data_IF_539680158111
#
_entry.id   IF_539680158111
#
_cell.length_a   1.000
_cell.length_b   1.000
_cell.length_c   1.000
_cell.angle_alpha   90.00
_cell.angle_beta   90.00
_cell.angle_gamma   90.00
#
_symmetry.space_group_name_H-M   'P 1'
#
loop_
_entity.id
_entity.type
_entity.pdbx_description
1 polymer ?
#
# COMPACT_ATOMS: atom_id res chain seq x y z
N UNK A 1 -4.06 8.21 21.86
CA UNK A 1 -5.74 8.96 21.71
C UNK A 1 -6.50 7.52 21.39
N UNK A 2 -7.96 7.27 21.08
CA UNK A 2 -8.06 6.47 20.65
C UNK A 2 -8.03 6.04 19.35
N UNK A 3 -7.75 4.52 19.57
CA UNK A 3 -7.22 3.96 18.00
C UNK A 3 -8.62 3.14 17.75
N UNK A 4 -8.44 3.04 16.68
CA UNK A 4 -10.10 2.19 15.59
C UNK A 4 -10.01 0.68 16.35
N UNK A 5 -9.20 0.34 16.89
CA UNK A 5 -9.63 -1.23 17.73
C UNK A 5 -10.20 -0.85 18.93
N UNK A 6 -9.72 -0.20 19.67
CA UNK A 6 -10.32 0.37 20.66
C UNK A 6 -11.40 0.84 20.58
N UNK A 7 -11.76 1.67 20.04
CA UNK A 7 -13.09 2.96 19.83
C UNK A 7 -14.48 1.94 19.40
N UNK A 8 -13.89 0.89 18.36
CA UNK A 8 -14.78 -0.62 18.37
C UNK A 8 -15.11 -1.39 18.89
N UNK A 9 -14.33 -1.79 19.63
CA UNK A 9 -14.00 -2.77 21.02
C UNK A 9 -13.70 -4.10 20.36
N UNK A 10 -12.69 -3.85 19.45
CA UNK A 10 -12.12 -5.15 19.01
C UNK A 10 -10.93 -5.56 20.20
N UNK A 11 -10.86 -6.82 20.31
CA UNK A 11 -10.09 -7.44 21.06
C UNK A 11 -8.82 -7.55 21.08
N UNK A 12 -8.26 -7.06 19.64
CA UNK A 12 -7.12 -7.55 18.64
C UNK A 12 -6.25 -6.26 18.91
N UNK A 13 -4.62 -6.59 18.75
CA UNK A 13 -3.92 -5.60 18.76
C UNK A 13 -3.26 -5.51 17.19
N UNK A 14 -2.44 -4.54 16.65
CA UNK A 14 -2.33 -4.39 15.48
C UNK A 14 -1.98 -5.58 14.78
N UNK A 15 -1.01 -6.42 15.93
CA UNK A 15 -0.59 -7.85 15.12
C UNK A 15 -1.57 -8.54 14.61
N UNK A 16 -3.03 -8.57 15.65
CA UNK A 16 -3.72 -9.46 15.24
C UNK A 16 -4.87 -9.14 14.18
N UNK A 17 -4.57 -7.34 13.63
CA UNK A 17 -5.69 -7.26 12.37
C UNK A 17 -5.14 -7.26 10.89
N UNK A 18 -5.89 -7.32 10.32
CA UNK A 18 -4.96 -7.50 8.49
C UNK A 18 -4.84 -5.80 8.10
N UNK A 19 -5.39 -4.76 8.74
CA UNK A 19 -5.64 -3.32 8.95
C UNK A 19 -4.49 -3.10 9.28
N UNK A 20 -4.08 -1.37 9.31
CA UNK A 20 -3.62 -0.46 9.81
C UNK A 20 -4.40 0.29 11.20
N UNK A 21 -4.06 0.24 12.44
CA UNK A 21 -4.92 0.32 13.37
C UNK A 21 -4.59 1.63 14.01
N UNK A 22 -5.09 2.73 13.06
CA UNK A 22 -5.35 4.19 13.06
C UNK A 22 -6.01 5.12 14.57
N UNK A 23 -4.47 5.95 14.43
CA UNK A 23 -5.24 6.49 15.52
C UNK A 23 -6.29 8.03 15.15
N UNK A 24 -7.12 7.62 15.70
CA UNK A 24 -8.68 8.47 15.03
C UNK A 24 -8.90 9.98 15.46
N UNK A 25 -7.38 10.76 16.14
CA UNK A 25 -7.76 11.78 16.31
C UNK A 25 -6.34 12.53 15.71
N UNK A 26 -5.22 11.52 15.28
CA UNK A 26 -4.14 12.41 14.47
C UNK A 26 -3.81 11.50 13.18
N UNK A 27 -3.33 12.05 12.43
CA UNK A 27 -2.67 11.47 11.23
C UNK A 27 -1.84 10.28 11.74
N UNK A 28 -1.60 9.12 11.20
CA UNK A 28 -0.55 8.19 11.57
C UNK A 28 0.34 8.25 10.20
N UNK A 29 1.47 8.69 10.74
CA UNK A 29 2.59 8.45 9.50
C UNK A 29 3.53 7.40 8.60
N UNK A 30 2.14 6.91 7.84
CA UNK A 30 2.18 6.17 6.92
C UNK A 30 2.05 6.38 5.47
N UNK A 31 2.03 5.93 4.64
CA UNK A 31 2.06 5.89 3.41
C UNK A 31 1.24 4.78 2.74
N UNK A 32 -0.17 4.79 1.93
CA UNK A 32 -0.42 3.83 1.39
C UNK A 32 0.50 3.82 -0.40
N UNK A 33 1.20 2.76 -0.20
CA UNK A 33 2.08 2.89 -1.74
C UNK A 33 1.71 2.23 -2.61
N UNK A 34 1.55 2.68 -3.95
CA UNK A 34 1.19 1.97 -5.36
C UNK A 34 2.13 0.70 -5.44
N UNK A 35 3.57 1.07 -5.48
CA UNK A 35 4.36 -0.36 -5.36
C UNK A 35 4.46 -1.47 -4.52
N UNK A 36 3.87 -1.24 -3.17
CA UNK A 36 3.66 -2.18 -2.39
C UNK A 36 2.89 -2.95 -2.74
N UNK A 37 1.88 -1.99 -3.45
CA UNK A 37 0.72 -3.35 -4.01
C UNK A 37 1.03 -3.84 -5.33
N UNK A 38 1.84 -3.12 -6.18
CA UNK A 38 2.07 -3.72 -7.87
C UNK A 38 3.11 -4.66 -7.66
N UNK A 39 4.03 -5.11 -6.55
CA UNK A 39 4.57 -6.05 -6.48
C UNK A 39 3.92 -7.81 -6.00
N UNK A 40 2.65 -7.57 -5.70
CA UNK A 40 1.68 -8.56 -5.19
C UNK A 40 1.24 -9.14 -6.35
N UNK A 41 1.04 -10.64 -6.66
CA UNK A 41 0.49 -11.76 -7.46
C UNK A 41 -1.02 -11.52 -6.59
N UNK A 42 -1.83 -11.17 -5.38
CA UNK A 42 -2.83 -11.84 -5.56
C UNK A 42 -3.90 -10.84 -6.10
N UNK A 43 -5.03 -11.62 -5.87
CA UNK A 43 -6.60 -10.63 -6.28
C UNK A 43 -6.75 -9.43 -6.39
N UNK A 44 -6.78 -8.95 -4.57
CA UNK A 44 -7.27 -7.43 -3.90
C UNK A 44 -6.11 -6.60 -4.46
N UNK A 45 -4.60 -6.88 -4.48
CA UNK A 45 -3.54 -6.39 -5.21
C UNK A 45 -3.31 -6.13 -6.72
N UNK A 46 -3.86 -6.60 -7.50
CA UNK A 46 -4.30 -7.30 -8.98
C UNK A 46 -5.38 -5.73 -9.13
N UNK A 47 -6.64 -6.25 -8.56
CA UNK A 47 -7.72 -5.16 -8.62
C UNK A 47 -7.27 -3.78 -8.47
N UNK A 48 -6.26 -3.09 -7.33
CA UNK A 48 -5.56 -1.94 -7.25
C UNK A 48 -4.93 -1.20 -7.89
N UNK A 49 -3.93 -2.55 -9.00
CA UNK A 49 -2.88 -2.33 -9.92
C UNK A 49 -3.87 -1.79 -11.35
N UNK A 50 -4.68 -2.43 -12.01
CA UNK A 50 -6.00 -2.26 -12.54
C UNK A 50 -6.49 -0.79 -12.37
N UNK A 51 -6.90 -0.51 -11.24
CA UNK A 51 -7.53 0.38 -11.02
C UNK A 51 -6.60 1.70 -11.20
N UNK A 52 -4.94 1.81 -10.62
CA UNK A 52 -3.69 2.45 -10.83
C UNK A 52 -3.56 2.36 -12.35
N UNK A 53 -3.24 1.44 -12.81
CA UNK A 53 -3.06 1.77 -14.32
C UNK A 53 -4.08 2.55 -15.20
N UNK A 54 -5.62 1.91 -15.15
CA UNK A 54 -6.19 2.47 -15.75
C UNK A 54 -6.53 4.19 -15.71
N UNK A 55 -6.70 4.80 -14.45
CA UNK A 55 -6.46 6.08 -14.16
C UNK A 55 -5.94 6.83 -14.88
N UNK A 56 -4.31 6.29 -14.72
CA UNK A 56 -3.36 6.65 -15.10
C UNK A 56 -2.83 7.22 -16.37
N UNK A 57 -3.07 5.71 -17.00
CA UNK A 57 -2.94 5.74 -18.44
C UNK A 57 -4.13 7.02 -19.27
N UNK A 58 -5.20 7.13 -18.44
CA UNK A 58 -6.77 8.07 -19.16
C UNK A 58 -6.11 9.70 -18.78
N UNK A 59 -5.00 9.72 -17.58
CA UNK A 59 -4.63 10.96 -17.35
C UNK A 59 -3.34 11.39 -18.48
N UNK A 60 -2.94 10.83 -18.50
CA UNK A 60 -1.46 10.53 -19.91
C UNK A 60 -1.75 10.90 -21.18
N UNK A 61 -2.84 10.07 -21.71
CA UNK A 61 -3.84 9.88 -22.45
C UNK A 61 -4.26 11.77 -22.99
N UNK A 62 -4.89 11.99 -21.90
CA UNK A 62 -5.71 13.29 -22.19
C UNK A 62 -4.62 14.33 -22.24
N UNK A 63 -3.78 14.63 -21.25
CA UNK A 63 -2.33 15.10 -21.44
C UNK A 63 -1.87 14.87 -22.90
N UNK A 64 -1.52 13.60 -23.60
CA UNK A 64 -0.77 13.94 -24.81
C UNK A 64 -1.55 14.54 -25.82
N UNK A 65 -2.98 13.99 -25.54
CA UNK A 65 -3.71 14.51 -26.50
C UNK A 65 -4.25 16.35 -26.46
N UNK A 66 -3.54 16.83 -25.32
CA UNK A 66 -3.76 18.30 -25.22
C UNK A 66 -5.21 18.44 -24.72
N UNK A 67 -6.08 17.57 -24.34
CA UNK A 67 -7.21 17.79 -23.72
C UNK A 67 -7.10 18.11 -22.57
N UNK A 68 -6.90 18.90 -22.04
CA UNK A 68 -6.63 20.00 -20.45
C UNK A 68 -7.79 20.10 -19.69
N UNK A 69 -8.83 19.77 -20.45
CA UNK A 69 -10.38 19.97 -19.81
C UNK A 69 -10.57 18.46 -18.73
N UNK A 70 -10.23 17.55 -20.17
CA UNK A 70 -10.49 16.08 -19.29
C UNK A 70 -9.18 15.60 -18.39
N UNK A 71 -8.01 16.22 -18.56
CA UNK A 71 -7.10 16.31 -17.27
C UNK A 71 -7.49 16.61 -16.36
N UNK A 72 -8.13 17.94 -16.16
CA UNK A 72 -8.40 19.14 -15.17
C UNK A 72 -9.46 18.19 -14.54
N UNK A 73 -10.31 17.63 -15.54
CA UNK A 73 -11.83 16.70 -15.01
C UNK A 73 -11.46 15.26 -14.32
N UNK A 74 -10.25 14.86 -14.36
CA UNK A 74 -9.45 13.62 -13.61
C UNK A 74 -8.86 14.02 -12.78
N UNK A 75 -8.02 15.04 -12.32
CA UNK A 75 -7.33 15.37 -11.38
C UNK A 75 -7.85 16.13 -10.57
N UNK A 76 -9.14 17.04 -10.87
CA UNK A 76 -9.72 17.94 -9.93
C UNK A 76 -10.74 16.97 -8.78
N UNK A 77 -10.91 15.22 -9.27
CA UNK A 77 -11.59 14.97 -8.03
C UNK A 77 -10.43 14.19 -7.03
N UNK A 78 -8.79 14.64 -6.94
CA UNK A 78 -7.71 14.10 -6.23
C UNK A 78 -8.17 15.14 -5.00
N UNK A 79 -8.41 14.48 -3.66
CA UNK A 79 -8.60 15.49 -2.77
C UNK A 79 -7.04 15.04 -1.60
N UNK A 80 -6.82 15.95 -0.59
CA UNK A 80 -6.03 15.22 0.49
C UNK A 80 -7.20 14.36 1.43
N UNK A 81 -7.00 12.77 1.55
CA UNK A 81 -8.06 11.70 1.92
C UNK A 81 -8.17 11.64 3.33
N UNK A 82 -9.14 12.52 3.91
CA UNK A 82 -9.05 12.56 5.17
C UNK A 82 -9.79 11.28 6.07
N UNK A 83 -10.42 10.36 5.06
CA UNK A 83 -11.16 8.96 6.23
C UNK A 83 -10.17 8.06 6.19
N UNK A 84 -8.59 7.95 5.66
CA UNK A 84 -7.49 7.18 6.29
C UNK A 84 -6.96 7.26 7.14
N UNK A 85 -6.58 8.88 7.13
CA UNK A 85 -5.80 9.15 8.59
C UNK A 85 -4.61 9.02 8.46
N UNK A 86 -3.93 8.62 7.36
CA UNK A 86 -2.46 8.34 6.80
C UNK A 86 -1.88 9.58 6.23
N UNK A 87 -0.69 10.15 6.65
CA UNK A 87 0.23 10.89 6.43
C UNK A 87 1.32 11.71 7.48
N UNK A 88 1.68 13.10 7.48
CA UNK A 88 2.08 14.09 8.31
C UNK A 88 1.43 15.16 9.02
N UNK A 89 -0.25 15.73 8.57
CA UNK A 89 -0.49 16.06 8.78
C UNK A 89 -1.20 16.53 10.45
N UNK A 90 -0.26 17.45 11.19
CA UNK A 90 -0.52 18.18 12.52
C UNK A 90 -1.67 18.87 12.53
N UNK A 91 -2.63 18.86 11.77
CA UNK A 91 -3.74 20.45 11.52
C UNK A 91 -5.01 19.64 11.41
N UNK A 92 -6.36 20.28 11.38
CA UNK A 92 -7.37 20.37 10.95
C UNK A 92 -7.66 20.49 9.34
N UNK A 93 -7.81 20.01 8.47
CA UNK A 93 -8.07 19.61 7.16
C UNK A 93 -8.55 20.96 6.16
N UNK A 94 -8.42 21.78 6.30
CA UNK A 94 -8.73 23.47 5.58
C UNK A 94 -8.81 23.10 3.51
N UNK A 95 -9.95 22.19 3.22
CA UNK A 95 -10.75 21.47 2.02
C UNK A 95 -11.78 22.66 1.40
N UNK A 96 -11.18 22.89 0.60
CA UNK A 96 -12.22 23.44 -0.74
C UNK A 96 -11.42 24.55 -1.78
N UNK A 97 -10.43 25.29 -1.85
CA UNK A 97 -9.19 25.94 -2.62
C UNK A 97 -8.48 25.21 -3.00
N UNK A 98 -7.68 24.00 -2.44
CA UNK A 98 -6.62 23.59 -2.31
C UNK A 98 -6.32 22.43 -4.18
N UNK A 99 -7.74 21.91 -3.93
CA UNK A 99 -7.70 21.08 -5.49
C UNK A 99 -6.72 21.16 -6.50
N UNK A 100 -8.13 22.29 -6.69
CA UNK A 100 -7.88 22.78 -8.52
C UNK A 100 -6.36 23.06 -8.15
N UNK A 101 -5.50 23.75 -7.56
CA UNK A 101 -4.44 24.08 -7.81
C UNK A 101 -3.25 22.84 -7.79
N UNK A 102 -3.51 21.54 -6.65
CA UNK A 102 -3.10 21.10 -6.81
C UNK A 102 -2.39 19.91 -7.88
N UNK A 103 -3.97 19.97 -8.22
CA UNK A 103 -4.35 19.20 -9.92
C UNK A 103 -3.67 20.26 -11.00
N UNK A 104 -3.44 21.33 -11.34
CA UNK A 104 -3.19 22.08 -11.99
C UNK A 104 -1.27 21.98 -11.59
N UNK A 105 -1.07 21.62 -10.48
CA UNK A 105 0.96 21.49 -10.48
C UNK A 105 0.70 20.49 -10.69
N UNK A 106 -0.09 19.49 -10.59
CA UNK A 106 0.60 18.35 -10.79
C UNK A 106 0.59 17.62 -12.69
N UNK A 107 -0.38 18.38 -13.11
CA UNK A 107 -1.03 17.84 -14.44
C UNK A 107 0.30 19.11 -14.94
N UNK A 108 0.65 20.38 -14.62
CA UNK A 108 2.14 21.01 -15.18
C UNK A 108 3.36 20.09 -14.95
N UNK A 109 3.56 20.21 -13.55
CA UNK A 109 4.56 18.87 -13.11
C UNK A 109 5.07 17.49 -14.50
N UNK A 110 3.84 16.81 -14.14
CA UNK A 110 3.87 15.27 -15.30
C UNK A 110 4.06 16.03 -16.47
N UNK A 111 3.70 17.11 -17.54
CA UNK A 111 3.77 17.82 -18.83
C UNK A 111 5.29 18.36 -18.84
N UNK A 112 5.96 18.69 -18.04
CA UNK A 112 6.97 19.30 -17.71
C UNK A 112 8.10 18.50 -17.88
N UNK A 113 8.30 16.79 -16.88
CA UNK A 113 8.61 16.10 -16.53
C UNK A 113 9.58 15.36 -18.10
N UNK A 114 10.71 15.89 -18.09
CA UNK A 114 11.76 14.85 -19.30
C UNK A 114 10.84 13.23 -19.41
N UNK A 115 10.80 12.48 -18.51
CA UNK A 115 9.62 10.55 -18.38
C UNK A 115 8.18 11.12 -18.80
N UNK A 116 7.79 12.23 -19.08
CA UNK A 116 6.51 11.82 -19.82
C UNK A 116 6.57 12.30 -21.26
N UNK A 117 7.90 13.40 -21.35
CA UNK A 117 7.85 13.31 -22.73
C UNK A 117 8.41 11.75 -23.97
N UNK A 118 9.57 11.68 -22.60
CA UNK A 118 10.21 10.53 -23.33
C UNK A 118 9.60 9.00 -23.58
N UNK A 119 8.52 9.17 -22.78
CA UNK A 119 7.58 7.85 -22.86
C UNK A 119 7.83 6.83 -21.12
N UNK A 120 9.20 7.50 -20.69
CA UNK A 120 9.66 6.26 -19.23
C UNK A 120 8.10 6.61 -18.45
N UNK A 121 7.75 7.64 -18.15
CA UNK A 121 6.63 7.52 -17.04
C UNK A 121 5.51 6.37 -17.70
N UNK A 122 5.19 5.71 -17.07
CA UNK A 122 4.30 4.53 -17.25
C UNK A 122 3.88 3.87 -16.12
N UNK A 123 4.32 4.34 -15.12
CA UNK A 123 3.41 3.92 -13.52
C UNK A 123 3.33 5.31 -12.88
N UNK A 124 2.58 4.99 -11.71
CA UNK A 124 2.66 6.30 -10.84
C UNK A 124 3.43 6.09 -9.81
N UNK A 125 3.70 4.89 -9.72
CA UNK A 125 4.91 4.65 -8.97
C UNK A 125 6.33 5.41 -9.24
N UNK A 126 6.42 5.24 -10.30
CA UNK A 126 7.73 5.79 -10.81
C UNK A 126 7.31 7.31 -10.91
N UNK A 127 6.26 8.16 -10.50
CA UNK A 127 6.29 9.89 -10.69
C UNK A 127 6.68 10.13 -9.71
N UNK A 128 7.00 9.84 -8.13
CA UNK A 128 8.23 10.25 -7.46
C UNK A 128 9.32 9.93 -7.72
N UNK A 129 10.02 9.26 -8.51
CA UNK A 129 11.43 8.80 -9.19
C UNK A 129 11.44 10.32 -10.04
N UNK A 130 10.30 10.48 -11.13
CA UNK A 130 11.01 11.45 -12.13
C UNK A 130 10.11 12.90 -12.17
N UNK A 131 9.26 13.37 -11.41
CA UNK A 131 9.04 14.05 -11.41
C UNK A 131 8.98 15.48 -10.03
N UNK A 132 9.37 16.27 -10.27
CA UNK A 132 9.59 17.34 -9.34
C UNK A 132 8.53 17.67 -8.74
N UNK A 133 8.30 17.96 -7.25
CA UNK A 133 7.64 18.68 -6.64
C UNK A 133 6.81 17.18 -6.39
N UNK A 134 6.53 16.53 -6.93
CA UNK A 134 5.74 15.11 -6.57
C UNK A 134 6.73 14.25 -5.87
N UNK A 135 5.97 13.92 -4.63
CA UNK A 135 6.73 13.22 -3.13
C UNK A 135 5.72 12.28 -2.92
N UNK A 136 5.95 11.84 -1.44
CA UNK A 136 4.95 10.75 -0.77
C UNK A 136 4.21 11.12 -0.44
N UNK A 137 3.21 11.99 -0.18
CA UNK A 137 2.33 12.61 0.22
C UNK A 137 1.56 12.40 -0.54
N UNK A 138 1.98 13.10 -1.91
CA UNK A 138 1.35 13.64 -3.31
C UNK A 138 0.93 12.12 -3.76
N UNK A 139 1.89 10.82 -3.86
CA UNK A 139 1.61 9.56 -4.17
C UNK A 139 0.74 8.75 -3.57
N UNK A 140 1.09 8.76 -2.24
CA UNK A 140 0.15 8.57 -1.23
C UNK A 140 -1.94 9.05 -1.54
N UNK A 141 -1.39 9.98 -0.86
CA UNK A 141 -2.83 11.04 -1.73
C UNK A 141 -3.87 10.33 -2.41
N UNK A 142 -3.35 10.32 -4.17
CA UNK A 142 -3.38 10.12 -5.15
C UNK A 142 -3.68 8.50 -5.44
N UNK A 143 -3.07 7.62 -4.80
CA UNK A 143 -3.89 6.31 -4.47
C UNK A 143 -4.26 6.16 -4.20
N UNK A 144 -4.58 6.76 -3.02
CA UNK A 144 -5.96 6.75 -2.58
C UNK A 144 -7.07 7.47 -2.81
N UNK A 145 -7.16 8.33 -3.63
CA UNK A 145 -8.28 9.04 -4.35
C UNK A 145 -8.81 7.80 -5.30
N UNK A 146 -7.87 7.11 -6.03
CA UNK A 146 -8.14 6.02 -6.70
C UNK A 146 -9.14 5.07 -6.63
N UNK A 147 -8.46 4.46 -5.81
CA UNK A 147 -8.69 3.19 -4.99
C UNK A 147 -9.94 3.31 -3.85
N UNK A 148 -10.21 4.69 -3.93
CA UNK A 148 -11.33 4.70 -2.67
C UNK A 148 -12.50 3.67 -2.83
N UNK A 149 -12.46 3.57 -3.81
CA UNK A 149 -14.05 2.45 -3.87
C UNK A 149 -13.09 0.79 -3.51
N UNK A 150 -12.48 0.48 -3.80
CA UNK A 150 -11.69 -0.60 -3.17
C UNK A 150 -11.23 -0.75 -1.74
N UNK A 151 -11.08 0.60 -1.43
CA UNK A 151 -10.65 0.65 -0.02
C UNK A 151 -11.95 0.21 1.11
N UNK A 152 -12.64 0.91 0.33
CA UNK A 152 -14.33 1.31 0.87
C UNK A 152 -15.14 -0.17 0.97
N UNK A 153 -14.77 -1.26 -0.18
CA UNK A 153 -15.23 -2.49 -0.41
C UNK A 153 -14.56 -3.21 1.00
N UNK A 154 -13.30 -3.24 0.92
CA UNK A 154 -12.28 -3.97 2.30
C UNK A 154 -13.10 -3.37 3.53
N UNK A 155 -12.76 -2.34 3.75
CA UNK A 155 -13.38 -1.45 5.05
C UNK A 155 -14.66 -2.15 5.67
N UNK A 156 -16.18 -2.11 4.66
CA UNK A 156 -16.89 -2.96 4.30
C UNK A 156 -16.98 -4.45 4.94
N UNK A 157 -16.22 -5.29 4.54
CA UNK A 157 -15.95 -5.96 4.90
C UNK A 157 -15.09 -6.40 6.07
N UNK A 158 -14.14 -5.80 6.57
CA UNK A 158 -13.18 -5.91 7.44
C UNK A 158 -14.35 -5.44 8.85
N UNK A 159 -15.36 -4.41 8.62
CA UNK A 159 -16.26 -4.37 9.46
C UNK A 159 -17.41 -5.24 9.70
N UNK A 160 -17.60 -6.01 8.43
CA UNK A 160 -17.92 -7.14 9.10
C UNK A 160 -17.72 -8.40 10.09
N UNK A 161 -16.48 -8.64 9.05
CA UNK A 161 -15.65 -9.23 10.27
C UNK A 161 -15.85 -9.37 11.78
N UNK A 162 -14.98 -8.18 12.11
CA UNK A 162 -15.31 -7.51 13.19
C UNK A 162 -16.57 -6.87 13.77
N UNK A 163 -17.67 -7.30 13.53
CA UNK A 163 -18.97 -7.08 13.97
C UNK A 163 -18.93 -5.35 14.33
N UNK A 164 -18.05 -4.57 13.52
CA UNK A 164 -18.31 -2.95 13.28
C UNK A 164 -19.75 -2.40 12.54
N UNK A 165 -19.98 -1.74 13.05
CA UNK A 165 -21.65 -1.03 12.84
C UNK A 165 -20.81 0.37 11.46
N UNK A 166 -21.79 -0.13 10.47
CA UNK A 166 -21.63 0.28 9.14
C UNK A 166 -22.69 1.73 8.96
N UNK A 167 -22.29 2.62 8.41
CA UNK A 167 -23.80 3.39 7.85
C UNK A 167 -23.75 3.96 6.07
N UNK A 168 -24.26 4.01 5.63
CA UNK A 168 -24.10 4.51 4.24
C UNK A 168 -23.77 6.07 4.07
N UNK A 169 -22.69 6.27 3.35
CA UNK A 169 -21.87 7.44 3.29
C UNK A 169 -21.49 7.52 1.72
N UNK A 170 -21.83 8.65 1.18
CA UNK A 170 -21.38 9.27 0.09
C UNK A 170 -20.47 10.75 -0.21
N UNK A 171 -20.04 10.68 1.46
CA UNK A 171 -19.06 12.05 0.97
C UNK A 171 -17.64 12.21 1.14
N UNK A 172 -17.39 10.87 0.74
CA UNK A 172 -15.84 10.95 0.58
C UNK A 172 -15.41 11.14 -0.99
N UNK A 173 -16.70 11.64 -1.27
CA UNK A 173 -15.92 11.41 -2.65
C UNK A 173 -16.18 10.27 -3.93
N UNK A 174 -16.08 10.06 -5.20
CA UNK A 174 -16.68 9.61 -6.41
C UNK A 174 -15.30 8.26 -6.24
N UNK A 175 -16.06 6.86 -6.62
CA UNK A 175 -15.02 5.89 -7.09
C UNK A 175 -14.62 5.94 -8.38
N UNK A 176 -13.48 5.70 -8.75
CA UNK A 176 -13.07 5.38 -10.13
C UNK A 176 -13.37 3.76 -10.37
N UNK A 177 -14.01 4.32 -12.02
CA UNK A 177 -14.50 3.24 -12.71
C UNK A 177 -13.93 3.08 -14.36
N UNK A 178 -13.53 1.71 -13.69
CA UNK A 178 -12.12 1.36 -14.86
C UNK A 178 -12.64 1.35 -15.91
N UNK A 179 -14.06 0.52 -16.38
CA UNK A 179 -14.89 0.25 -17.56
C UNK A 179 -14.93 1.33 -17.89
N UNK A 180 -15.32 2.91 -17.84
CA UNK A 180 -16.00 3.75 -18.00
C UNK A 180 -15.09 4.71 -18.71
N UNK A 181 -13.92 4.36 -17.72
CA UNK A 181 -12.68 5.83 -17.43
C UNK A 181 -12.99 6.73 -16.67
N UNK A 182 -14.00 6.74 -15.76
CA UNK A 182 -14.37 8.18 -15.06
C UNK A 182 -14.84 7.89 -13.44
N UNK A 183 -14.99 8.85 -12.78
CA UNK A 183 -15.58 9.11 -11.35
C UNK A 183 -16.95 8.91 -11.34
N UNK A 184 -17.37 8.12 -10.68
CA UNK A 184 -18.66 7.59 -10.52
C UNK A 184 -19.59 7.97 -8.95
N UNK A 185 -20.55 8.62 -8.84
CA UNK A 185 -20.84 8.70 -7.59
C UNK A 185 -21.51 7.10 -6.57
N UNK A 186 -21.11 7.17 -5.16
CA UNK A 186 -21.34 6.04 -4.95
C UNK A 186 -21.64 6.39 -3.04
N UNK A 187 -22.83 5.36 -3.04
CA UNK A 187 -22.82 4.91 -1.65
C UNK A 187 -21.81 4.03 -0.89
N UNK A 188 -21.05 4.29 0.13
CA UNK A 188 -20.40 3.33 1.11
C UNK A 188 -20.96 3.03 2.03
N UNK A 189 -20.68 1.78 2.40
CA UNK A 189 -21.05 1.41 4.27
C UNK A 189 -19.57 1.55 5.06
N UNK A 190 -20.03 2.22 5.61
CA UNK A 190 -18.65 2.43 6.33
C UNK A 190 -18.73 2.59 7.81
N UNK A 191 -17.74 2.47 8.90
CA UNK A 191 -17.86 2.79 9.82
C UNK A 191 -17.55 4.59 10.45
N UNK A 192 -18.25 5.08 11.24
CA UNK A 192 -18.66 6.59 11.62
C UNK A 192 -17.48 6.84 13.00
N UNK A 193 -16.41 7.83 13.32
CA UNK A 193 -15.97 8.14 14.25
C UNK A 193 -16.73 9.79 14.68
N UNK A 194 -17.23 10.12 15.64
CA UNK A 194 -17.74 11.65 15.45
C UNK A 194 -18.23 12.18 14.13
N UNK A 195 -19.37 11.51 13.78
CA UNK A 195 -20.28 11.83 12.31
C UNK A 195 -18.88 11.36 10.91
N UNK A 196 -17.48 11.27 10.93
CA UNK A 196 -16.73 11.24 9.92
C UNK A 196 -16.44 9.78 9.88
N UNK A 197 -16.52 9.19 8.13
CA UNK A 197 -16.39 8.22 7.83
C UNK A 197 -14.92 8.23 7.90
N UNK A 198 -14.63 6.52 8.06
CA UNK A 198 -13.04 6.04 8.16
C UNK A 198 -12.97 4.80 7.30
N UNK A 199 -11.84 5.18 6.45
CA UNK A 199 -11.45 4.11 5.27
C UNK A 199 -10.37 3.10 6.14
N UNK A 200 -10.43 1.89 5.89
CA UNK A 200 -9.24 1.09 6.80
C UNK A 200 -8.60 0.72 5.48
N UNK A 201 -7.01 0.29 5.36
CA UNK A 201 -5.90 0.41 4.94
C UNK A 201 -5.61 -1.02 5.24
N UNK A 202 -5.21 -1.95 4.17
CA UNK A 202 -4.44 -3.01 4.49
C UNK A 202 -3.25 -2.49 4.98
N UNK A 203 -2.76 -3.61 5.71
CA UNK A 203 -0.90 -3.16 6.32
C UNK A 203 0.02 -3.58 5.50
N UNK A 204 -0.26 -4.49 4.80
CA UNK A 204 0.90 -4.93 3.33
C UNK A 204 0.75 -3.90 2.30
N UNK A 205 0.19 -2.82 2.52
CA UNK A 205 -0.35 -1.99 1.18
C UNK A 205 0.64 -0.26 1.54
N UNK A 206 1.22 -0.86 3.39
CA UNK A 206 1.48 0.64 3.49
C UNK A 206 3.26 0.91 3.96
N UNK A 207 3.46 2.03 4.18
CA UNK A 207 5.05 1.87 4.11
C UNK A 207 5.75 3.32 4.96
N UNK A 208 6.30 3.49 6.02
CA UNK A 208 6.80 4.57 6.65
C UNK A 208 7.28 5.84 5.53
N UNK A 209 8.08 5.32 4.69
CA UNK A 209 8.39 6.20 3.51
C UNK A 209 8.46 5.29 1.80
N UNK A 210 7.72 5.80 0.89
CA UNK A 210 7.50 5.23 -0.34
C UNK A 210 8.70 4.21 -0.55
N UNK A 211 7.78 3.07 -1.24
CA UNK A 211 9.48 2.09 -1.39
C UNK A 211 10.31 2.36 -2.96
N UNK A 212 9.47 3.13 -3.86
CA UNK A 212 10.60 4.08 -4.77
C UNK A 212 10.85 5.37 -4.13
N UNK A 213 11.98 5.56 -3.47
CA UNK A 213 12.52 6.54 -3.34
C UNK A 213 13.42 7.58 -4.24
N UNK A 214 13.66 8.51 -4.96
CA UNK A 214 14.19 8.85 -6.03
C UNK A 214 15.81 9.82 -5.35
N UNK A 215 15.72 9.65 -3.44
CA UNK A 215 17.05 10.34 -3.49
C UNK A 215 17.97 8.64 -3.28
N UNK A 216 17.43 7.80 -2.88
CA UNK A 216 17.87 6.70 -2.73
C UNK A 216 18.18 6.16 -3.72
N UNK A 217 17.57 6.13 -4.88
CA UNK A 217 17.57 5.63 -6.54
C UNK A 217 18.94 6.74 -6.90
N UNK A 218 19.14 8.25 -6.53
CA UNK A 218 20.26 8.55 -6.59
C UNK A 218 21.07 8.26 -6.08
N UNK A 219 21.66 8.02 -4.96
CA UNK A 219 22.54 8.01 -4.36
C UNK A 219 22.99 6.56 -4.28
N UNK A 220 22.10 5.55 -4.38
CA UNK A 220 22.41 3.89 -4.06
C UNK A 220 22.43 3.01 -5.60
N UNK A 221 22.05 3.73 -6.74
CA UNK A 221 22.28 3.24 -7.81
C UNK A 221 22.70 3.92 -8.95
N UNK A 222 22.25 5.29 -8.91
CA UNK A 222 22.91 6.28 -10.10
C UNK A 222 24.20 6.46 -9.96
N UNK A 223 24.35 6.92 -8.88
CA UNK A 223 25.51 7.57 -8.52
C UNK A 223 26.74 6.14 -8.58
N UNK A 224 26.41 4.87 -7.49
CA UNK A 224 27.02 3.92 -7.75
C UNK A 224 27.04 3.34 -9.14
N UNK A 225 26.44 3.21 -10.12
CA UNK A 225 26.86 2.76 -11.04
C UNK A 225 27.97 3.91 -12.28
N UNK A 226 27.51 5.40 -12.18
CA UNK A 226 29.06 5.76 -12.68
C UNK A 226 29.94 6.15 -12.08
N UNK A 227 29.91 5.39 -10.40
CA UNK A 227 31.35 5.17 -10.25
C UNK A 227 32.05 3.70 -10.26
N UNK A 228 31.16 2.65 -10.65
CA UNK A 228 31.62 1.68 -11.35
C UNK A 228 32.36 1.64 -12.46
N UNK A 229 31.31 2.71 -13.66
CA UNK A 229 31.49 2.65 -14.91
C UNK A 229 32.94 3.46 -14.87
N UNK A 230 33.48 4.82 -14.26
CA UNK A 230 34.52 5.35 -14.29
C UNK A 230 35.60 4.46 -13.38
N UNK A 231 35.62 3.61 -13.00
CA UNK A 231 36.44 3.24 -12.40
C UNK A 231 37.22 1.69 -13.40
N UNK A 232 36.11 0.76 -14.17
CA UNK A 232 36.22 -0.05 -15.08
C UNK A 232 36.54 1.10 -16.14
N UNK A 233 36.58 1.86 -16.94
CA UNK A 233 37.15 2.63 -17.55
C UNK A 233 38.51 3.57 -17.51
N UNK A 234 38.68 3.77 -16.15
CA UNK A 234 39.99 4.13 -15.86
C UNK A 234 40.21 5.82 -16.31
N UNK A 235 39.31 6.40 -15.97
CA UNK A 235 39.09 7.83 -16.47
C UNK A 235 39.88 8.48 -15.84
N UNK A 236 39.68 9.76 -15.94
CA UNK A 236 40.63 11.14 -14.73
C UNK A 236 39.45 11.27 -13.94
N UNK A 237 38.67 10.76 -13.39
CA UNK A 237 38.06 10.56 -11.95
C UNK A 237 38.64 9.36 -11.44
N UNK A 238 39.15 8.84 -11.31
CA UNK A 238 40.18 7.11 -10.73
C UNK A 238 41.32 8.22 -9.88
N UNK A 239 41.13 8.12 -8.69
CA UNK A 239 41.98 8.20 -7.63
C UNK A 239 42.61 7.11 -7.51
N UNK A 240 44.06 6.95 -7.21
CA UNK A 240 45.00 5.44 -7.28
C UNK A 240 45.73 5.77 -5.41
N UNK A 241 45.37 5.13 -4.46
CA UNK A 241 46.06 5.60 -3.72
C UNK A 241 47.58 5.22 -3.50
N UNK A 242 48.28 5.46 -2.31
CA UNK A 242 50.09 4.66 -2.20
C UNK A 242 49.95 3.01 -1.90
N UNK A 243 48.69 2.67 -1.62
CA UNK A 243 48.39 1.24 -0.87
C UNK A 243 47.73 0.51 -2.87
N UNK A 244 47.92 1.15 -4.04
CA UNK A 244 47.40 0.75 -4.92
C UNK A 244 45.52 0.52 -5.20
N UNK A 245 44.92 1.10 -3.72
CA UNK A 245 43.48 1.05 -4.29
C UNK A 245 43.36 1.44 -5.13
N UNK A 246 42.56 1.30 -5.86
CA UNK A 246 41.45 3.04 -6.93
C UNK A 246 40.44 2.85 -6.11
N UNK A 247 40.03 3.77 -6.48
CA UNK A 247 38.74 5.00 -5.88
C UNK A 247 38.28 6.02 -6.84
N UNK A 248 36.93 6.22 -7.29
CA UNK A 248 36.36 7.02 -7.41
C UNK A 248 35.41 8.22 -6.81
N UNK A 249 35.51 9.17 -5.95
CA UNK A 249 34.69 9.75 -5.00
C UNK A 249 33.32 10.36 -4.78
N UNK A 250 32.46 10.08 -4.36
CA UNK A 250 31.03 10.44 -4.88
C UNK A 250 30.71 11.64 -4.47
N UNK A 251 31.22 12.42 -4.27
CA UNK A 251 31.24 13.81 -4.44
C UNK A 251 31.46 14.32 -5.56
N UNK A 252 32.69 13.86 -5.76
CA UNK A 252 33.31 14.33 -7.29
C UNK A 252 31.85 13.88 -8.63
N UNK A 253 31.40 13.23 -8.23
CA UNK A 253 30.19 12.37 -9.04
C UNK A 253 28.92 13.04 -8.81
N UNK A 254 28.44 13.71 -7.68
CA UNK A 254 27.06 14.28 -7.14
C UNK A 254 27.34 15.62 -7.64
N UNK A 255 28.84 16.26 -7.96
CA UNK A 255 29.17 17.20 -8.40
C UNK A 255 28.87 17.84 -10.35
N UNK A 256 29.28 16.60 -10.83
CA UNK A 256 29.25 16.48 -12.33
C UNK A 256 27.70 16.20 -12.32
N UNK A 257 26.96 15.37 -11.99
CA UNK A 257 25.65 14.60 -11.50
C UNK A 257 24.35 15.41 -10.81
N UNK A 258 24.72 16.33 -10.29
CA UNK A 258 23.80 16.91 -9.40
C UNK A 258 22.41 15.97 -9.23
N UNK A 259 21.56 16.27 -8.34
CA UNK A 259 20.58 15.12 -7.88
C UNK A 259 19.05 15.97 -8.55
N UNK A 260 18.65 15.62 -9.92
CA UNK A 260 17.63 16.53 -10.46
C UNK A 260 16.72 15.18 -10.62
N UNK A 261 15.72 15.53 -10.95
CA UNK A 261 14.49 13.73 -11.19
C UNK A 261 14.36 13.96 -12.48
N UNK A 262 14.65 14.79 -13.34
CA UNK A 262 14.58 14.89 -14.90
C UNK A 262 16.23 14.32 -15.36
N UNK A 263 17.09 14.41 -14.63
CA UNK A 263 18.08 13.44 -15.23
C UNK A 263 17.97 12.00 -14.44
N UNK A 264 17.18 11.90 -13.69
CA UNK A 264 17.62 10.43 -13.82
C UNK A 264 16.44 9.63 -14.47
N UNK A 265 15.33 10.45 -15.12
CA UNK A 265 14.69 9.76 -16.22
C UNK A 265 15.34 10.27 -17.01
N UNK A 266 16.65 10.96 -17.41
CA UNK A 266 17.38 10.30 -18.23
C UNK A 266 18.11 9.39 -18.30
N UNK A 267 19.13 9.31 -17.24
CA UNK A 267 19.53 7.97 -16.85
C UNK A 267 19.06 6.95 -17.23
N UNK A 268 17.75 6.64 -16.06
CA UNK A 268 17.01 5.88 -16.47
C UNK A 268 16.23 5.21 -18.19
N UNK A 269 16.37 5.99 -19.43
CA UNK A 269 16.39 5.74 -20.56
C UNK A 269 17.28 4.97 -21.22
N UNK A 270 18.64 5.33 -20.72
CA UNK A 270 19.65 5.47 -21.13
C UNK A 270 20.08 3.94 -20.37
N UNK A 271 19.54 3.23 -19.36
CA UNK A 271 19.64 2.63 -18.20
C UNK A 271 18.39 1.95 -17.60
N UNK A 272 18.15 1.42 -18.53
CA UNK A 272 16.38 0.65 -17.96
C UNK A 272 16.61 -0.58 -16.29
N UNK A 273 17.72 -0.98 -17.43
CA UNK A 273 18.15 -2.10 -16.32
C UNK A 273 18.28 -1.74 -15.11
N UNK A 274 18.92 -0.92 -14.44
CA UNK A 274 19.18 0.09 -13.39
C UNK A 274 18.01 0.18 -12.76
N UNK A 275 16.72 1.02 -13.00
CA UNK A 275 15.59 0.92 -12.65
C UNK A 275 14.59 -0.58 -12.18
N UNK A 276 14.56 -1.17 -13.26
CA UNK A 276 14.57 -3.07 -12.96
C UNK A 276 15.15 -3.87 -11.81
N UNK A 277 16.27 -3.80 -11.69
CA UNK A 277 17.14 -3.99 -10.35
C UNK A 277 16.88 -3.63 -9.55
N UNK A 278 16.79 -1.75 -9.42
CA UNK A 278 15.90 -1.47 -8.11
C UNK A 278 15.08 -1.92 -7.62
N UNK A 279 13.86 -2.02 -8.68
CA UNK A 279 12.39 -2.66 -8.49
C UNK A 279 12.07 -3.30 -7.72
N UNK A 280 13.25 -4.56 -8.02
CA UNK A 280 13.61 -6.49 -7.76
C UNK A 280 13.91 -6.19 -6.37
N UNK A 281 14.94 -5.66 -5.70
CA UNK A 281 15.53 -5.03 -4.63
C UNK A 281 14.64 -4.85 -3.91
N UNK A 282 13.40 -3.46 -3.97
CA UNK A 282 12.67 -3.24 -3.53
C UNK A 282 11.51 -4.32 -2.94
N UNK A 283 11.31 -5.14 -4.21
CA UNK A 283 10.10 -6.13 -3.78
C UNK A 283 10.47 -7.53 -3.09
N UNK A 284 11.71 -7.31 -3.06
CA UNK A 284 12.18 -8.22 -2.59
C UNK A 284 12.35 -8.29 -0.77
N UNK A 285 11.88 -6.87 -0.25
CA UNK A 285 12.14 -6.60 1.09
C UNK A 285 10.71 -7.19 1.86
N UNK A 286 9.77 -7.29 0.76
CA UNK A 286 8.31 -7.43 1.52
C UNK A 286 7.46 -7.17 2.15
N UNK A 287 6.45 -6.86 2.31
CA UNK A 287 5.06 -5.94 3.22
C UNK A 287 6.52 -5.95 4.99
N UNK A 288 5.50 -4.59 5.18
CA UNK A 288 6.23 -4.07 6.84
C UNK A 288 6.03 -5.46 7.95
N UNK A 289 7.01 -5.80 8.51
CA UNK A 289 6.43 -6.08 10.05
C UNK A 289 5.97 -5.91 10.86
N UNK A 290 5.17 -5.97 11.51
CA UNK A 290 4.34 -5.82 12.90
C UNK A 290 5.22 -4.68 13.72
N UNK A 291 6.58 -5.18 13.82
CA UNK A 291 7.13 -3.73 14.56
C UNK A 291 7.60 -2.87 13.77
N UNK A 292 7.93 -3.00 12.63
CA UNK A 292 7.75 -1.66 11.86
C UNK A 292 6.95 -0.99 12.27
N UNK A 293 5.66 -0.90 12.23
CA UNK A 293 4.40 -0.75 12.36
C UNK A 293 4.38 -0.10 13.59
N UNK A 294 4.26 -1.03 14.51
CA UNK A 294 4.79 -0.81 15.97
C UNK A 294 5.78 -0.84 16.71
N UNK A 295 6.72 0.63 17.01
CA UNK A 295 8.25 0.23 17.86
C UNK A 295 7.37 -0.43 18.81
N UNK A 296 8.69 -0.98 19.51
CA UNK A 296 8.75 -1.96 20.65
C UNK A 296 7.78 -2.92 20.73
N UNK A 297 7.32 -3.52 19.79
CA UNK A 297 6.34 -4.92 19.99
C UNK A 297 7.52 -5.79 20.30
N UNK A 298 6.68 -6.30 21.09
CA UNK A 298 7.41 -7.89 21.88
C UNK A 298 6.87 -9.05 21.24
N UNK A 299 7.29 -10.03 20.08
CA UNK A 299 6.37 -10.84 19.74
C UNK A 299 6.42 -11.48 20.57
N UNK A 300 6.85 -12.30 21.32
CA UNK A 300 7.03 -13.74 22.45
C UNK A 300 5.80 -13.03 23.48
N UNK A 301 6.07 -11.76 24.18
CA UNK A 301 4.90 -11.94 24.78
C UNK A 301 3.99 -11.51 24.34
N UNK A 302 3.63 -11.23 23.19
CA UNK A 302 2.55 -10.88 22.79
C UNK A 302 1.50 -12.16 21.99
N UNK A 303 2.48 -13.44 21.70
CA UNK A 303 1.84 -14.72 21.47
C UNK A 303 1.48 -15.14 22.94
N UNK A 304 2.17 -14.93 23.93
CA UNK A 304 1.62 -15.29 25.55
C UNK A 304 0.81 -15.15 25.58
N UNK A 305 0.63 -14.09 25.46
CA UNK A 305 -0.95 -12.82 25.34
C UNK A 305 -2.16 -13.81 24.60
N UNK A 306 -1.84 -14.59 23.54
CA UNK A 306 -2.73 -15.24 22.85
C UNK A 306 -3.02 -16.44 23.16
N UNK A 307 -1.73 -17.18 23.81
CA UNK A 307 -1.93 -18.62 24.41
C UNK A 307 -2.75 -18.61 25.76
N UNK A 308 -2.88 -17.42 26.34
CA UNK A 308 -3.43 -17.35 27.89
C UNK A 308 -4.98 -16.75 27.63
N UNK A 309 -5.21 -16.10 26.48
CA UNK A 309 -6.27 -15.67 25.99
C UNK A 309 -7.26 -16.71 25.57
N UNK A 310 -6.43 -17.27 24.50
CA UNK A 310 -7.52 -18.57 23.91
C UNK A 310 -7.33 -19.89 24.98
N UNK A 311 -6.43 -20.15 25.59
CA UNK A 311 -6.57 -21.28 27.44
C UNK A 311 -7.82 -20.70 28.18
N UNK A 312 -8.29 -19.47 28.21
CA UNK A 312 -9.92 -19.08 29.03
C UNK A 312 -10.98 -19.18 28.34
N UNK A 313 -10.86 -19.16 27.12
CA UNK A 313 -12.26 -19.17 26.61
C UNK A 313 -12.68 -20.85 26.44
N UNK A 314 -13.88 -20.79 27.66
CA UNK A 314 -14.40 -22.19 27.53
C UNK A 314 -15.15 -22.41 26.12
N UNK A 315 -14.68 -24.01 26.59
CA UNK A 315 -15.76 -24.58 25.49
C UNK A 315 -17.30 -24.52 25.07
N UNK A 316 -17.63 -24.59 23.79
CA UNK A 316 -19.24 -24.67 23.58
C UNK A 316 -19.78 -23.62 22.70
N UNK A 317 -20.68 -23.63 22.21
CA UNK A 317 -21.83 -22.60 21.69
C UNK A 317 -21.62 -20.82 22.40
N UNK A 318 -21.96 -20.83 23.94
CA UNK A 318 -22.34 -19.64 24.27
C UNK A 318 -20.76 -18.62 24.19
N UNK A 319 -19.55 -19.13 23.52
CA UNK A 319 -18.41 -18.65 23.52
C UNK A 319 -17.56 -18.86 21.92
N UNK A 320 -18.80 -19.10 21.37
CA UNK A 320 -17.99 -19.62 20.32
C UNK A 320 -17.66 -18.57 19.33
N UNK A 321 -17.94 -16.83 19.37
CA UNK A 321 -17.93 -15.80 18.85
C UNK A 321 -16.57 -15.20 19.28
N UNK A 322 -16.28 -15.37 20.82
CA UNK A 322 -15.33 -15.08 21.22
C UNK A 322 -14.09 -16.06 20.46
N UNK A 323 -13.98 -17.33 20.63
CA UNK A 323 -13.25 -18.64 20.23
C UNK A 323 -12.68 -18.12 18.63
N UNK A 324 -14.24 -17.87 17.79
CA UNK A 324 -13.77 -17.23 16.34
C UNK A 324 -12.90 -15.83 16.37
N UNK A 325 -13.00 -15.24 17.25
CA UNK A 325 -12.40 -13.69 16.71
C UNK A 325 -10.85 -14.04 17.32
N UNK A 326 -10.64 -14.81 18.68
CA UNK A 326 -9.30 -15.09 18.66
C UNK A 326 -8.14 -16.13 17.64
N UNK A 327 -9.23 -16.99 17.25
CA UNK A 327 -8.50 -17.74 16.30
C UNK A 327 -8.29 -17.16 15.11
N UNK A 328 -8.96 -16.02 14.54
CA UNK A 328 -8.77 -14.93 13.41
C UNK A 328 -7.50 -14.36 13.93
N UNK A 329 -7.49 -13.61 15.24
CA UNK A 329 -6.44 -12.81 15.44
C UNK A 329 -4.73 -13.88 15.59
N UNK A 330 -4.94 -14.71 15.43
CA UNK A 330 -4.24 -15.81 15.73
C UNK A 330 -3.47 -16.09 14.63
N UNK A 331 -4.85 -16.63 13.59
CA UNK A 331 -4.33 -16.67 12.40
C UNK A 331 -3.18 -15.66 11.29
N UNK A 332 -4.44 -14.31 11.44
CA UNK A 332 -3.44 -13.20 11.30
C UNK A 332 -2.14 -12.88 11.62
N UNK A 333 -2.20 -12.80 13.21
CA UNK A 333 -0.33 -13.11 13.74
C UNK A 333 0.63 -13.80 13.34
N UNK A 334 0.06 -14.97 12.71
CA UNK A 334 0.78 -16.17 12.56
C UNK A 334 0.98 -16.11 11.05
N UNK A 335 0.24 -15.51 10.25
CA UNK A 335 0.27 -15.84 8.87
C UNK A 335 0.45 -14.71 7.81
N UNK A 336 0.32 -13.62 8.57
CA UNK A 336 0.18 -12.51 7.74
C UNK A 336 2.11 -12.21 7.63
N UNK A 337 1.99 -11.64 5.94
CA UNK A 337 1.56 -11.23 5.36
C UNK A 337 1.35 -12.42 4.54
N UNK A 338 1.74 -13.69 4.19
CA UNK A 338 1.24 -14.70 3.32
C UNK A 338 -0.30 -15.09 3.22
N UNK A 339 -0.94 -14.70 3.83
CA UNK A 339 -2.47 -14.91 4.17
C UNK A 339 -2.93 -13.32 4.53
N UNK A 340 -3.86 -13.00 3.74
CA UNK A 340 -4.10 -11.41 3.56
C UNK A 340 -5.89 -11.45 3.85
N UNK A 341 -6.35 -10.45 4.04
CA UNK A 341 -8.16 -10.11 3.58
C UNK A 341 -8.68 -10.87 4.26
N UNK A 342 -8.61 -11.57 5.29
CA UNK A 342 -9.91 -12.49 6.09
C UNK A 342 -11.11 -11.72 5.58
N UNK A 343 -12.10 -12.57 5.51
CA UNK A 343 -13.58 -12.23 5.53
C UNK A 343 -13.95 -13.59 5.84
N UNK A 344 -15.33 -13.42 6.34
CA UNK A 344 -16.92 -13.82 6.97
C UNK A 344 -17.15 -14.67 5.24
N UNK A 345 -17.37 -16.46 5.51
CA UNK A 345 -17.68 -16.55 4.23
C UNK A 345 -19.71 -16.42 4.19
N UNK A 346 -19.81 -15.93 3.48
CA UNK A 346 -21.12 -15.83 3.95
C UNK A 346 -21.96 -16.88 3.07
N UNK A 347 -22.90 -17.84 3.08
CA UNK A 347 -23.91 -18.14 2.51
C UNK A 347 -23.60 -18.50 0.99
N UNK A 348 -22.84 -19.44 -0.15
CA UNK A 348 -23.79 -19.21 -1.08
C UNK A 348 -25.03 -20.24 -1.25
N UNK A 349 -26.12 -19.49 -1.19
CA UNK A 349 -27.42 -20.64 -1.66
C UNK A 349 -27.25 -21.42 -1.61
N UNK A 350 -27.23 -22.99 -0.94
CA UNK A 350 -27.64 -24.22 -1.02
C UNK A 350 -26.71 -24.99 0.30
N UNK A 351 -26.88 -24.30 1.36
CA UNK A 351 -27.14 -24.85 2.69
C UNK A 351 -25.84 -26.12 3.14
N UNK A 352 -24.83 -25.61 2.21
CA UNK A 352 -23.39 -26.59 2.45
C UNK A 352 -22.51 -26.24 3.24
N UNK A 353 -21.54 -26.65 4.62
CA UNK A 353 -20.70 -26.23 5.74
C UNK A 353 -20.24 -24.78 5.70
N UNK A 354 -20.60 -24.58 7.08
CA UNK A 354 -19.74 -23.36 7.37
C UNK A 354 -18.59 -23.45 7.59
N UNK A 355 -17.80 -22.51 6.40
CA UNK A 355 -16.07 -22.05 6.85
C UNK A 355 -16.21 -20.89 7.66
N UNK A 356 -15.79 -20.82 8.86
CA UNK A 356 -15.82 -19.86 9.46
C UNK A 356 -14.87 -18.39 9.45
N UNK A 357 -13.67 -18.65 8.60
CA UNK A 357 -12.95 -17.47 7.68
C UNK A 357 -12.19 -18.15 6.88
N UNK A 358 -12.07 -17.14 5.62
CA UNK A 358 -11.21 -17.55 4.26
C UNK A 358 -10.65 -16.15 4.20
N UNK A 359 -9.04 -16.83 4.58
CA UNK A 359 -8.34 -15.98 4.08
C UNK A 359 -7.74 -15.99 2.58
N UNK A 360 -7.18 -14.76 2.01
CA UNK A 360 -6.53 -14.71 0.33
C UNK A 360 -5.13 -15.05 0.78
N UNK A 361 -4.85 -16.34 -0.25
CA UNK A 361 -3.43 -16.50 -0.20
C UNK A 361 -2.59 -15.58 -1.09
N UNK A 362 -1.90 -14.87 -0.98
CA UNK A 362 -0.58 -14.18 -0.99
C UNK A 362 0.82 -14.25 -0.84
N UNK A 363 0.91 -15.63 -1.04
CA UNK A 363 2.43 -16.36 0.03
C UNK A 363 3.22 -15.90 -1.40
N UNK A 364 4.23 -15.23 -1.09
CA UNK A 364 5.34 -14.55 -2.23
C UNK A 364 6.49 -15.73 -1.77
N UNK A 365 6.90 -16.48 -0.67
CA UNK A 365 7.81 -17.23 -0.42
C UNK A 365 6.99 -18.75 0.41
N UNK A 366 7.84 -19.92 0.47
CA UNK A 366 7.47 -21.02 1.27
C UNK A 366 6.27 -21.62 1.44
N UNK A 367 5.60 -22.41 2.47
CA UNK A 367 4.27 -22.87 1.85
C UNK A 367 3.42 -22.44 0.64
N UNK A 368 3.05 -21.23 1.39
CA UNK A 368 1.80 -20.58 0.23
C UNK A 368 2.03 -20.33 -0.71
N UNK A 369 3.15 -20.14 -0.82
CA UNK A 369 3.79 -19.67 -2.41
C UNK A 369 3.39 -20.87 -3.40
N UNK A 370 3.90 -21.99 -2.95
CA UNK A 370 4.19 -23.07 -3.20
C UNK A 370 2.74 -23.44 -3.36
N UNK A 371 1.80 -23.30 -2.80
CA UNK A 371 0.09 -23.86 -2.69
C UNK A 371 -0.31 -23.24 -4.17
N UNK A 372 0.30 -21.99 -4.01
CA UNK A 372 -0.25 -20.79 -5.26
C UNK A 372 -0.23 -21.37 -6.34
N UNK A 373 1.72 -21.67 -6.71
CA UNK A 373 1.88 -22.10 -7.82
C UNK A 373 1.07 -23.62 -8.45
N UNK A 374 1.36 -24.26 -7.36
CA UNK A 374 0.73 -25.92 -7.27
C UNK A 374 -0.18 -26.30 -8.34
N UNK A 375 0.00 -26.46 -10.18
CA UNK A 375 -0.78 -26.96 -10.61
C UNK A 375 -1.73 -28.34 -9.92
N UNK A 376 -1.82 -29.01 -9.31
CA UNK A 376 -2.79 -30.10 -8.43
C UNK A 376 -3.40 -29.47 -7.45
N UNK A 377 -2.71 -28.49 -6.56
CA UNK A 377 -3.45 -28.03 -5.35
C UNK A 377 -3.05 -26.59 -5.39
N UNK A 378 -3.52 -25.47 -6.18
CA UNK A 378 -3.87 -24.05 -6.58
C UNK A 378 -4.73 -23.78 -5.44
N UNK A 379 -4.36 -23.17 -4.66
CA UNK A 379 -5.24 -22.68 -3.49
C UNK A 379 -5.11 -21.47 -3.51
N UNK A 380 -5.75 -19.87 -3.77
CA UNK A 380 -6.26 -18.19 -4.48
C UNK A 380 -6.54 -18.14 -2.90
N UNK A 381 -7.03 -19.27 -2.31
CA UNK A 381 -7.75 -18.96 -1.01
C UNK A 381 -7.33 -19.76 -0.30
N UNK A 382 -7.51 -19.91 1.46
CA UNK A 382 -7.39 -20.91 2.71
C UNK A 382 -8.53 -20.24 3.64
N UNK A 383 -9.26 -21.75 3.49
CA UNK A 383 -10.25 -21.74 4.32
C UNK A 383 -9.54 -22.14 6.14
N UNK A 384 -10.29 -21.40 7.09
CA UNK A 384 -10.06 -21.88 8.77
C UNK A 384 -11.45 -22.44 9.00
N UNK A 385 -11.88 -23.30 9.69
CA UNK A 385 -12.59 -24.11 10.41
C UNK A 385 -12.13 -24.22 11.60
N UNK A 386 -12.98 -23.39 12.85
CA UNK A 386 -12.59 -23.10 14.30
C UNK A 386 -13.58 -23.83 14.91
N UNK A 387 -12.90 -24.84 16.00
CA UNK A 387 -14.09 -25.77 16.73
C UNK A 387 -13.57 -25.73 17.99
N UNK A 388 -14.06 -24.84 18.87
CA UNK A 388 -13.43 -25.22 20.24
C UNK A 388 -15.28 -26.14 21.26
N UNK A 389 -14.39 -27.80 21.09
CA UNK A 389 -15.58 -28.56 21.65
C UNK A 389 -15.07 -29.22 22.82
N UNK A 390 -15.60 -29.51 23.81
CA UNK A 390 -15.31 -30.64 24.75
C UNK A 390 -15.09 -31.63 24.32
N UNK A 391 -14.08 -32.32 24.25
CA UNK A 391 -13.89 -33.90 24.60
C UNK A 391 -15.51 -34.47 25.26
N UNK A 392 -16.18 -35.23 23.94
CA UNK A 392 -17.14 -36.37 24.60
C UNK A 392 -16.60 -37.51 25.67
#
# INVERSE_FOLDING_TARGET
MPRFSTQFGLSNQQASLDFVDIELSLDTRLYLDPYAIEIRDDQWSTSCGDHIRSFFSEVLAALRADNSGRAMHLLGNLHEPNETRLGQSRGRPQGRGVGDHKAREFARALVRSRAFTSGVLSDIAEAELFIEGVGPDTISDLTTNILRGVLAAYTADQCELHSVPTSGVNSIGPAWNIQRSRWESQTFQLPLFHGRPILLVPKFSVRHGMSLDSQEFYNHHMIEFYRAENLQRGTGLVHTFKNGRKEVFKSTLKEIHPFVKDDLANFVRNHPEVLEAYKELKGAQGAPETGDIEKFFDEQAFAQVLVDRLAQVAPGNPTAGEYHSIALGICTFLFHPSLIYPVKEQEPHSGRKRIDIKFTNAGERGFFQRMLESPQARAISVAVESKNTRKK
#
